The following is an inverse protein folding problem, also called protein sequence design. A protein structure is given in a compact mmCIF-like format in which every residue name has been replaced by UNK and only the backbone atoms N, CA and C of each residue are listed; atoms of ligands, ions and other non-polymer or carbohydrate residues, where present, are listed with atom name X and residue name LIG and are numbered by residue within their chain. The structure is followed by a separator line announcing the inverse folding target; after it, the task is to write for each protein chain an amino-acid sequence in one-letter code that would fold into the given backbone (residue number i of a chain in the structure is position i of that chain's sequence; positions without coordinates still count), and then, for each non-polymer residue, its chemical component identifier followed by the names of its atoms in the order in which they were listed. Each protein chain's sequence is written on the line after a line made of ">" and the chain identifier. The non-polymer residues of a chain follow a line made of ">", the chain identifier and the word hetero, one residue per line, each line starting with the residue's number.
data_IF_044990837802
#
_entry.id   IF_044990837802
#
_cell.length_a   1.000
_cell.length_b   1.000
_cell.length_c   1.000
_cell.angle_alpha   90.00
_cell.angle_beta   90.00
_cell.angle_gamma   90.00
#
_symmetry.space_group_name_H-M   'P 1'
#
loop_
_entity.id
_entity.type
_entity.pdbx_description
1 polymer ?
#
# COMPACT_ATOMS: atom_id res chain seq x y z
N UNK A 1 -11.65 7.59 12.78
CA UNK A 1 -11.70 8.53 13.00
C UNK A 1 -12.25 9.49 11.40
N UNK A 2 -12.82 9.11 10.38
CA UNK A 2 -13.05 9.22 9.07
C UNK A 2 -14.64 9.59 9.23
N UNK A 3 -15.08 8.78 9.70
CA UNK A 3 -16.21 8.18 9.97
C UNK A 3 -16.52 7.73 11.74
N UNK A 4 -16.56 8.78 12.32
CA UNK A 4 -16.65 8.13 13.63
C UNK A 4 -18.09 7.81 14.72
N UNK A 5 -19.03 8.07 13.47
CA UNK A 5 -20.72 7.45 13.79
C UNK A 5 -20.64 6.30 13.39
N UNK A 6 -19.95 5.48 12.75
CA UNK A 6 -20.17 4.32 12.00
C UNK A 6 -19.53 3.14 13.11
N UNK A 7 -20.13 1.65 13.61
CA UNK A 7 -19.65 1.02 13.81
C UNK A 7 -18.56 0.22 12.72
N UNK A 8 -17.00 0.01 13.20
CA UNK A 8 -16.46 -0.48 12.11
C UNK A 8 -15.93 -2.11 12.83
N UNK A 9 -16.42 -2.81 12.10
CA UNK A 9 -15.97 -4.24 12.28
C UNK A 9 -14.98 -4.88 11.75
N UNK A 10 -13.67 -4.74 12.36
CA UNK A 10 -12.28 -5.64 11.54
C UNK A 10 -12.59 -7.04 11.41
N UNK A 11 -11.94 -7.37 10.10
CA UNK A 11 -11.86 -8.89 9.68
C UNK A 11 -10.63 -8.80 8.89
N UNK A 12 -9.99 -9.92 9.14
CA UNK A 12 -10.19 -10.81 10.67
C UNK A 12 -9.77 -9.76 11.92
N UNK A 13 -10.30 -10.00 13.20
CA UNK A 13 -10.49 -8.56 13.98
C UNK A 13 -9.02 -8.75 14.60
N UNK A 14 -7.60 -8.66 14.24
CA UNK A 14 -6.29 -7.95 14.32
C UNK A 14 -5.93 -7.91 12.68
N UNK A 15 -6.54 -7.50 12.15
CA UNK A 15 -6.30 -7.22 10.78
C UNK A 15 -5.41 -6.26 10.37
N UNK A 16 -4.80 -6.29 9.88
CA UNK A 16 -3.99 -5.04 8.86
C UNK A 16 -2.30 -5.95 8.12
N UNK A 17 -2.20 -4.72 7.70
CA UNK A 17 -0.99 -5.44 6.89
C UNK A 17 0.58 -5.57 7.74
N UNK A 18 1.18 -6.64 7.53
CA UNK A 18 1.90 -6.50 8.61
C UNK A 18 3.58 -5.92 7.68
N UNK A 19 3.58 -5.43 6.86
CA UNK A 19 4.56 -4.72 6.00
C UNK A 19 4.10 -2.89 6.26
N UNK A 20 2.68 -2.48 6.78
CA UNK A 20 2.53 -1.16 7.06
C UNK A 20 2.50 -1.03 8.38
N UNK A 21 2.42 -1.95 9.31
CA UNK A 21 2.34 -1.86 10.55
C UNK A 21 3.70 -2.08 11.14
N UNK A 22 4.94 -2.35 10.44
CA UNK A 22 6.49 -2.33 11.21
C UNK A 22 6.76 -0.69 10.36
N UNK A 23 6.10 0.10 10.56
CA UNK A 23 6.96 1.91 10.03
C UNK A 23 6.16 1.99 11.63
N UNK A 24 7.26 2.78 12.13
CA UNK A 24 7.06 3.59 13.41
C UNK A 24 6.97 5.23 13.12
N UNK A 25 6.93 5.52 14.37
CA UNK A 25 7.05 7.20 14.21
C UNK A 25 8.48 7.58 14.21
N UNK A 26 9.37 6.61 14.68
CA UNK A 26 11.06 6.69 14.90
C UNK A 26 11.48 7.19 13.52
N UNK A 27 10.94 6.10 12.37
CA UNK A 27 11.16 6.14 10.93
C UNK A 27 10.83 7.45 10.23
N UNK A 28 9.27 7.95 10.54
CA UNK A 28 9.32 8.91 9.90
C UNK A 28 9.83 10.26 10.47
N UNK A 29 10.84 10.20 12.30
CA UNK A 29 11.23 11.40 12.45
C UNK A 29 13.03 10.95 11.88
N UNK A 30 13.29 9.89 11.67
CA UNK A 30 14.24 9.51 10.82
C UNK A 30 14.67 10.13 9.66
N UNK A 31 13.49 9.31 8.88
CA UNK A 31 13.68 10.36 7.26
C UNK A 31 13.49 11.72 7.24
N UNK A 32 13.03 12.61 7.97
CA UNK A 32 13.12 13.69 8.10
C UNK A 32 14.15 14.62 8.60
N UNK A 33 14.73 13.84 8.90
CA UNK A 33 16.50 14.05 9.54
C UNK A 33 17.24 14.31 8.30
N UNK A 34 17.09 13.13 7.57
CA UNK A 34 17.81 12.34 6.32
C UNK A 34 17.39 13.15 5.29
N UNK A 35 16.22 13.67 5.34
CA UNK A 35 15.75 14.25 3.88
C UNK A 35 14.40 15.85 4.75
N UNK A 36 15.16 16.12 4.78
CA UNK A 36 14.29 17.17 5.48
C UNK A 36 13.49 18.60 4.39
N UNK A 37 13.67 18.34 3.30
CA UNK A 37 12.71 19.03 2.42
C UNK A 37 12.31 18.00 1.61
N UNK A 38 11.85 16.89 1.98
CA UNK A 38 11.01 15.65 1.68
C UNK A 38 9.83 15.72 2.20
N UNK A 39 8.74 15.51 1.42
CA UNK A 39 7.04 15.31 2.30
C UNK A 39 7.13 13.70 2.79
N UNK A 40 6.51 13.11 3.49
CA UNK A 40 6.29 12.13 4.02
C UNK A 40 4.89 11.74 3.41
N UNK A 41 4.95 10.76 2.87
CA UNK A 41 3.42 10.05 2.62
C UNK A 41 3.15 8.58 2.87
N UNK A 42 2.24 8.11 4.05
CA UNK A 42 2.19 7.08 4.42
C UNK A 42 0.65 6.07 4.02
N UNK A 43 0.38 5.17 3.91
CA UNK A 43 -0.41 4.22 3.69
C UNK A 43 -1.28 4.13 4.92
N UNK A 44 -2.35 3.98 4.59
CA UNK A 44 -3.87 4.29 5.68
C UNK A 44 -3.69 3.27 6.37
N UNK A 45 -3.01 1.79 6.26
CA UNK A 45 -3.24 0.83 7.28
C UNK A 45 -1.88 0.99 8.19
N UNK A 46 -1.04 1.79 8.45
CA UNK A 46 0.05 2.74 9.13
C UNK A 46 -0.58 2.39 10.48
N UNK A 47 0.08 2.35 11.58
CA UNK A 47 -0.41 2.95 12.86
C UNK A 47 -0.82 4.36 13.20
N UNK A 48 -2.55 4.21 13.38
CA UNK A 48 -2.60 6.13 13.71
C UNK A 48 -1.71 6.84 14.14
N UNK A 49 -0.06 6.78 15.17
CA UNK A 49 0.73 7.51 15.09
C UNK A 49 1.41 7.85 14.02
N UNK A 50 1.66 6.88 13.55
CA UNK A 50 2.67 6.85 11.89
C UNK A 50 2.06 8.17 10.91
N UNK A 51 0.41 7.63 11.02
CA UNK A 51 -0.43 8.39 9.49
C UNK A 51 -0.45 10.52 10.56
N UNK A 52 -0.46 10.16 11.72
CA UNK A 52 -0.53 11.39 12.07
C UNK A 52 0.99 12.51 12.31
N UNK A 53 2.03 11.32 12.46
CA UNK A 53 3.66 11.94 12.03
C UNK A 53 3.50 12.44 10.46
N UNK A 54 3.09 11.89 9.63
CA UNK A 54 3.03 12.03 8.01
C UNK A 54 2.13 13.01 7.54
N UNK A 55 3.19 13.38 6.82
CA UNK A 55 2.22 14.92 5.90
C UNK A 55 0.76 14.15 5.02
N UNK A 56 1.34 13.03 4.32
CA UNK A 56 -0.08 12.65 3.31
C UNK A 56 -0.64 11.44 4.29
N UNK A 57 -1.57 10.60 4.06
CA UNK A 57 -1.92 9.29 4.10
C UNK A 57 -2.94 8.88 2.80
N UNK A 58 -2.34 7.83 2.35
CA UNK A 58 -3.55 7.70 1.15
C UNK A 58 -2.91 6.10 0.59
N UNK A 59 -3.67 5.78 -0.30
CA UNK A 59 -3.43 4.36 -0.80
C UNK A 59 -2.40 4.43 -2.28
N UNK A 60 -1.79 3.54 -1.93
CA UNK A 60 -0.51 3.46 -3.66
C UNK A 60 -1.00 4.11 -4.36
N UNK A 61 -2.50 4.14 -5.06
CA UNK A 61 -3.02 4.78 -6.38
C UNK A 61 -2.54 6.14 -5.78
N UNK A 62 -3.46 6.63 -4.78
CA UNK A 62 -3.03 8.27 -4.48
C UNK A 62 -1.56 8.07 -4.59
N UNK A 63 -0.94 7.95 -3.48
CA UNK A 63 0.70 8.07 -3.64
C UNK A 63 1.17 8.69 -4.70
N UNK A 64 0.44 7.41 -6.27
CA UNK A 64 1.22 7.80 -7.47
C UNK A 64 0.51 8.77 -8.50
N UNK A 65 -0.90 9.17 -8.02
CA UNK A 65 -1.25 10.48 -8.56
C UNK A 65 -0.53 11.67 -7.62
N UNK A 66 -0.51 11.90 -6.34
CA UNK A 66 0.42 13.08 -5.84
C UNK A 66 1.90 13.16 -6.25
N UNK A 67 2.67 12.06 -6.62
CA UNK A 67 3.79 11.96 -6.39
C UNK A 67 4.43 13.03 -7.45
N UNK A 68 4.07 13.51 -8.54
CA UNK A 68 4.12 14.83 -9.17
C UNK A 68 3.97 16.08 -8.78
N UNK A 69 3.30 16.50 -7.31
CA UNK A 69 3.39 17.82 -6.71
C UNK A 69 4.34 18.12 -6.05
N UNK A 70 5.43 17.35 -5.62
CA UNK A 70 6.76 17.66 -4.70
C UNK A 70 7.45 17.00 -5.37
N UNK A 71 8.98 17.72 -5.31
CA UNK A 71 10.30 17.24 -5.94
C UNK A 71 10.71 16.08 -5.03
N UNK A 72 10.35 15.89 -3.86
CA UNK A 72 11.05 15.24 -3.19
C UNK A 72 10.14 14.22 -2.21
N UNK A 73 10.29 13.11 -2.03
CA UNK A 73 9.12 12.25 -0.83
C UNK A 73 9.53 11.26 -0.63
N UNK A 74 9.17 10.99 0.71
CA UNK A 74 9.63 9.75 1.62
C UNK A 74 8.43 8.62 1.71
N UNK A 75 7.90 7.79 1.06
CA UNK A 75 7.32 6.72 1.03
C UNK A 75 7.04 6.12 1.93
N UNK A 76 6.00 5.85 2.51
CA UNK A 76 5.98 4.61 3.63
C UNK A 76 5.11 3.98 3.39
N UNK A 77 5.22 2.66 2.68
CA UNK A 77 5.14 1.10 2.11
C UNK A 77 5.71 0.66 1.62
N UNK A 78 5.19 -0.92 1.11
CA UNK A 78 5.99 -1.76 0.30
C UNK A 78 7.25 -1.02 -0.69
N UNK A 79 8.46 -1.20 -0.36
CA UNK A 79 9.59 -0.31 -1.14
C UNK A 79 9.55 -0.43 -2.93
N UNK A 80 8.81 -1.54 -3.42
CA UNK A 80 8.86 -1.83 -4.96
C UNK A 80 8.29 -0.69 -5.72
N UNK A 81 7.12 0.22 -4.58
CA UNK A 81 6.50 1.21 -5.03
C UNK A 81 7.65 2.04 -6.05
N UNK A 82 8.62 2.61 -5.47
CA UNK A 82 10.06 3.35 -5.69
C UNK A 82 10.43 2.94 -7.00
N UNK A 83 10.35 2.09 -7.62
CA UNK A 83 10.55 2.13 -8.77
C UNK A 83 9.42 2.18 -10.27
N UNK A 84 8.62 2.31 -10.28
CA UNK A 84 6.99 2.46 -10.67
C UNK A 84 7.08 3.89 -10.60
N UNK A 85 6.78 4.76 -9.57
CA UNK A 85 7.57 6.18 -9.66
C UNK A 85 8.33 6.95 -10.14
N UNK A 86 9.76 6.39 -9.75
CA UNK A 86 10.78 6.81 -10.56
C UNK A 86 10.91 7.15 -12.31
N UNK A 87 10.03 5.73 -12.70
CA UNK A 87 9.74 5.31 -13.63
C UNK A 87 8.91 7.03 -14.45
N UNK A 88 7.81 7.06 -14.04
CA UNK A 88 6.71 8.10 -13.54
C UNK A 88 6.88 9.57 -13.78
N UNK A 89 7.87 9.82 -13.00
CA UNK A 89 7.96 11.12 -12.15
C UNK A 89 9.69 10.90 -12.28
N UNK A 90 10.38 11.14 -13.38
CA UNK A 90 12.08 10.91 -13.37
C UNK A 90 12.75 12.01 -12.55
N UNK A 91 12.18 13.37 -12.58
CA UNK A 91 12.56 14.58 -11.71
C UNK A 91 12.15 14.68 -10.61
N UNK A 92 11.44 13.59 -10.21
CA UNK A 92 11.29 13.48 -8.19
C UNK A 92 12.46 12.22 -7.60
N UNK A 93 12.50 12.86 -6.35
CA UNK A 93 13.36 11.92 -5.30
C UNK A 93 12.37 11.34 -4.88
N UNK A 94 12.57 9.89 -4.74
CA UNK A 94 11.61 9.10 -3.83
C UNK A 94 12.75 7.95 -2.98
N UNK A 95 12.54 8.08 -1.92
CA UNK A 95 13.03 7.54 -0.79
C UNK A 95 11.99 6.57 -0.11
N UNK A 96 12.43 5.31 0.19
CA UNK A 96 11.43 3.91 0.69
C UNK A 96 12.16 4.16 2.27
N UNK A 97 11.63 2.31 2.81
CA UNK A 97 12.49 2.26 3.80
C UNK A 97 13.04 1.03 3.54
N UNK A 98 13.84 0.09 3.09
CA UNK A 98 14.57 -0.45 2.84
C UNK A 98 14.30 -1.43 3.37
N UNK A 99 13.63 -2.01 4.67
CA UNK A 99 13.32 -2.76 5.82
C UNK A 99 11.87 -3.30 4.84
N UNK A 100 11.15 -2.28 4.46
CA UNK A 100 9.40 -2.16 3.70
C UNK A 100 9.22 -3.74 2.91
N UNK A 101 9.62 -4.29 2.89
CA UNK A 101 9.66 -5.30 1.96
C UNK A 101 8.34 -6.46 2.14
N UNK A 102 7.55 -6.64 1.38
CA UNK A 102 6.44 -8.03 1.93
C UNK A 102 6.49 -8.97 0.79
N UNK A 103 7.18 -10.08 1.94
CA UNK A 103 7.35 -11.14 1.52
C UNK A 103 6.74 -12.28 0.69
N UNK A 104 4.95 -11.72 1.24
CA UNK A 104 4.27 -12.78 0.75
C UNK A 104 4.00 -11.80 -1.21
N UNK A 105 4.26 -10.96 -1.38
CA UNK A 105 4.85 -10.20 -2.41
C UNK A 105 5.97 -10.60 -3.44
N UNK A 106 6.84 -10.70 -2.77
CA UNK A 106 8.10 -11.52 -2.81
C UNK A 106 8.18 -13.52 -3.31
N UNK A 107 7.02 -13.65 -2.82
CA UNK A 107 7.26 -15.00 -3.79
C UNK A 107 7.04 -15.54 -5.22
N UNK A 108 6.14 -14.91 -5.62
CA UNK A 108 5.88 -14.24 -7.62
C UNK A 108 7.28 -13.82 -8.00
N UNK A 109 7.99 -15.01 -9.11
CA UNK A 109 9.10 -14.32 -9.47
C UNK A 109 8.84 -14.42 -10.84
N UNK A 110 9.57 -13.40 -11.86
CA UNK A 110 9.61 -13.29 -13.17
C UNK A 110 9.39 -14.04 -13.92
N UNK A 111 10.30 -15.46 -13.21
CA UNK A 111 10.07 -16.92 -13.60
C UNK A 111 8.56 -17.48 -13.66
N UNK A 112 7.65 -17.22 -12.54
CA UNK A 112 6.92 -17.99 -12.11
C UNK A 112 5.53 -17.35 -13.14
N UNK A 113 5.35 -15.81 -13.65
CA UNK A 113 4.79 -15.23 -14.10
C UNK A 113 4.76 -15.67 -15.64
N UNK A 114 5.98 -15.92 -15.74
CA UNK A 114 6.52 -16.18 -17.53
C UNK A 114 5.89 -17.71 -17.90
N UNK A 115 5.84 -18.39 -17.10
CA UNK A 115 5.45 -19.69 -16.96
C UNK A 115 4.06 -20.15 -17.52
N UNK A 116 3.90 -19.25 -16.01
CA UNK A 116 1.73 -19.27 -16.09
C UNK A 116 1.03 -18.83 -17.34
N UNK A 117 2.31 -17.39 -17.93
CA UNK A 117 1.25 -16.92 -19.10
C UNK A 117 1.63 -18.00 -20.42
N UNK A 118 2.85 -18.15 -20.62
CA UNK A 118 2.92 -19.03 -21.62
C UNK A 118 2.13 -20.38 -21.61
N UNK A 119 1.94 -20.89 -20.47
CA UNK A 119 1.58 -22.53 -20.63
C UNK A 119 0.24 -22.84 -19.91
N UNK A 120 -0.25 -21.66 -19.60
CA UNK A 120 -1.65 -21.64 -18.72
C UNK A 120 -1.45 -22.57 -17.28
N UNK A 121 -0.49 -22.87 -16.76
CA UNK A 121 -0.58 -23.01 -15.49
C UNK A 121 -0.88 -22.28 -14.14
N UNK A 122 -0.79 -23.56 -12.82
CA UNK A 122 -1.64 -22.67 -11.75
C UNK A 122 -3.00 -21.79 -11.92
N UNK A 123 -4.30 -22.73 -12.16
CA UNK A 123 -5.69 -22.18 -12.47
C UNK A 123 -6.04 -22.03 -10.84
N UNK A 124 -6.37 -20.97 -10.31
CA UNK A 124 -7.17 -20.90 -9.60
C UNK A 124 -8.33 -21.21 -9.61
N UNK A 125 -9.17 -21.94 -8.67
CA UNK A 125 -10.72 -22.20 -8.39
C UNK A 125 -10.91 -22.08 -7.58
N UNK A 126 -12.24 -21.08 -7.21
CA UNK A 126 -12.64 -20.48 -6.12
C UNK A 126 -14.37 -20.87 -6.07
N UNK A 127 -14.46 -21.87 -5.20
CA UNK A 127 -15.81 -22.63 -5.54
C UNK A 127 -17.04 -22.13 -5.51
N UNK A 128 -17.90 -22.30 -6.05
CA UNK A 128 -19.29 -21.39 -6.63
C UNK A 128 -19.91 -20.58 -5.49
N UNK A 129 -20.22 -21.29 -4.22
CA UNK A 129 -20.72 -20.43 -3.21
C UNK A 129 -20.57 -19.81 -2.20
N UNK A 130 -18.53 -19.48 -2.34
CA UNK A 130 -17.95 -18.75 -2.19
C UNK A 130 -17.78 -17.10 -3.08
N UNK A 131 -18.19 -17.80 -4.42
CA UNK A 131 -17.63 -16.52 -5.03
C UNK A 131 -18.95 -15.53 -5.35
N UNK A 132 -20.12 -16.29 -4.91
CA UNK A 132 -21.39 -15.49 -5.25
C UNK A 132 -21.28 -14.78 -3.92
N UNK A 133 -20.78 -15.11 -3.03
CA UNK A 133 -20.83 -14.33 -1.57
C UNK A 133 -19.85 -13.40 -1.71
N UNK A 134 -18.58 -13.72 -2.01
CA UNK A 134 -17.60 -12.49 -2.24
C UNK A 134 -18.17 -11.20 -3.66
N UNK A 135 -18.67 -11.61 -4.27
CA UNK A 135 -19.21 -10.79 -5.22
C UNK A 135 -19.99 -9.93 -4.67
N UNK A 136 -21.28 -10.72 -3.74
CA UNK A 136 -22.16 -9.60 -3.31
C UNK A 136 -21.50 -8.39 -2.45
N UNK A 137 -20.39 -9.06 -1.34
CA UNK A 137 -19.84 -7.86 -0.85
C UNK A 137 -18.82 -7.33 -1.39
N UNK A 138 -18.30 -7.14 -2.47
CA UNK A 138 -17.82 -6.66 -3.11
C UNK A 138 -18.54 -5.89 -4.18
N UNK A 139 -19.67 -5.89 -4.87
CA UNK A 139 -20.56 -4.97 -5.34
C UNK A 139 -21.16 -3.88 -4.18
N UNK A 140 -21.63 -4.32 -3.01
CA UNK A 140 -22.16 -3.62 -2.01
C UNK A 140 -21.33 -2.40 -1.65
N UNK A 141 -19.96 -2.95 -1.61
CA UNK A 141 -18.22 -2.19 -0.95
C UNK A 141 -18.63 -1.20 -2.33
N UNK A 142 -18.60 -1.30 -3.83
CA UNK A 142 -18.60 -0.80 -4.81
C UNK A 142 -19.43 0.89 -4.62
N UNK A 143 -20.69 0.30 -4.75
CA UNK A 143 -22.21 0.83 -4.21
C UNK A 143 -22.25 2.11 -3.28
N UNK A 144 -21.23 1.68 -2.22
CA UNK A 144 -21.31 2.36 -1.30
C UNK A 144 -19.96 3.60 -1.13
N UNK A 145 -18.89 3.53 -2.54
CA UNK A 145 -18.22 3.99 -2.89
C UNK A 145 -18.43 5.42 -4.08
N UNK A 146 -19.51 5.55 -4.02
CA UNK A 146 -20.12 6.34 -5.20
C UNK A 146 -20.76 7.45 -4.14
#
# INVERSE_FOLDING_TARGET
>A
RMVPEKTIIPVPKNGGCPTHHQFTVRDVLAARREYPDASVICHPECSPEVQLASDLVGSTGYMIRRSGEKKEWVILTEKGIIHPLQKKYPHVLFHGIDTAVCPTMKLITEEDLYITLRDGVFPIQVPESIGQRARLAIERMIEASV
#
